data_IF_968773127895
#
_entry.id   IF_968773127895
#
_cell.length_a   1.000
_cell.length_b   1.000
_cell.length_c   1.000
_cell.angle_alpha   90.00
_cell.angle_beta   90.00
_cell.angle_gamma   90.00
#
_symmetry.space_group_name_H-M   'P 1'
#
loop_
_entity.id
_entity.type
_entity.pdbx_description
1 polymer ?
#
# COMPACT_ATOMS: atom_id res chain seq x y z
N UNK A 1 -5.09 -18.14 -24.55
CA UNK A 1 -5.38 -17.33 -22.95
C UNK A 1 -6.51 -16.56 -22.89
N UNK A 2 -7.07 -17.54 -21.84
CA UNK A 2 -8.73 -16.98 -21.57
C UNK A 2 -8.49 -15.91 -20.18
N UNK A 3 -8.44 -14.88 -20.22
CA UNK A 3 -8.40 -13.75 -18.92
C UNK A 3 -9.37 -13.48 -18.86
N UNK A 4 -10.08 -13.49 -17.63
CA UNK A 4 -11.72 -12.73 -17.34
C UNK A 4 -12.00 -11.96 -16.26
N UNK A 5 -12.25 -10.97 -16.27
CA UNK A 5 -12.63 -9.70 -15.06
C UNK A 5 -13.43 -10.54 -14.24
N UNK A 6 -13.51 -10.41 -12.85
CA UNK A 6 -14.11 -10.41 -11.88
C UNK A 6 -14.93 -9.05 -11.26
N UNK A 7 -16.04 -9.04 -11.96
CA UNK A 7 -16.86 -7.60 -12.02
C UNK A 7 -16.82 -6.63 -10.42
N UNK A 8 -16.98 -7.86 -9.51
CA UNK A 8 -17.05 -7.25 -8.39
C UNK A 8 -15.50 -6.95 -7.78
N UNK A 9 -14.28 -7.28 -8.11
CA UNK A 9 -12.88 -6.90 -7.99
C UNK A 9 -12.48 -5.98 -8.99
N UNK A 10 -13.34 -5.33 -10.07
CA UNK A 10 -12.84 -4.48 -11.11
C UNK A 10 -13.16 -3.00 -10.53
N UNK A 11 -12.49 -1.94 -10.97
CA UNK A 11 -12.43 -0.86 -10.62
C UNK A 11 -12.35 0.16 -11.99
N UNK A 12 -13.70 -0.29 -12.48
CA UNK A 12 -13.32 0.98 -13.85
C UNK A 12 -14.31 2.08 -13.89
N UNK A 13 -12.96 3.49 -14.46
CA UNK A 13 -14.12 4.60 -14.74
C UNK A 13 -13.97 5.33 -13.40
N UNK A 14 -13.55 4.97 -11.98
CA UNK A 14 -13.49 5.54 -10.65
C UNK A 14 -12.16 6.65 -10.97
N UNK A 15 -12.35 7.57 -10.41
CA UNK A 15 -11.29 8.96 -10.42
C UNK A 15 -10.42 8.83 -9.35
N UNK A 16 -10.35 7.59 -8.79
CA UNK A 16 -9.27 6.84 -7.22
C UNK A 16 -9.82 5.52 -7.39
N UNK A 17 -8.58 5.04 -7.45
CA UNK A 17 -8.29 3.16 -6.92
C UNK A 17 -7.67 3.16 -5.96
N UNK A 18 -7.89 1.86 -5.25
CA UNK A 18 -6.79 1.70 -4.16
C UNK A 18 -6.01 0.49 -5.03
N UNK A 19 -4.77 0.51 -5.32
CA UNK A 19 -3.96 -0.30 -6.42
C UNK A 19 -2.88 -0.83 -5.32
N UNK A 20 -2.48 -1.89 -4.89
CA UNK A 20 -0.98 -2.59 -4.27
C UNK A 20 -1.06 -1.77 -2.89
N UNK A 21 -2.01 -1.42 -2.02
CA UNK A 21 -2.29 -0.94 -0.71
C UNK A 21 -1.86 0.65 -0.77
N UNK A 22 -1.92 1.51 -2.75
CA UNK A 22 -1.86 2.73 -2.63
C UNK A 22 -2.82 3.21 -3.16
N UNK A 23 -3.14 4.97 -2.84
CA UNK A 23 -3.85 5.55 -3.54
C UNK A 23 -3.76 6.21 -4.68
N UNK A 24 -4.37 5.68 -6.17
CA UNK A 24 -4.03 6.46 -7.07
C UNK A 24 -4.97 6.92 -7.57
N UNK A 25 -4.46 8.31 -8.14
CA UNK A 25 -5.71 9.62 -8.72
C UNK A 25 -5.38 10.04 -9.48
N UNK A 26 -5.36 11.23 -10.47
CA UNK A 26 -5.15 11.69 -11.43
C UNK A 26 -4.27 12.42 -11.29
N UNK A 27 -3.62 12.25 -9.38
CA UNK A 27 -2.60 13.37 -9.55
C UNK A 27 -1.42 12.73 -8.99
N UNK A 28 -1.49 11.20 -9.00
CA UNK A 28 -0.56 10.79 -8.72
C UNK A 28 -0.58 9.22 -7.70
N UNK A 29 0.13 8.85 -7.08
CA UNK A 29 0.42 7.83 -5.93
C UNK A 29 0.29 8.53 -4.72
N UNK A 30 -0.29 8.10 -3.75
CA UNK A 30 -0.52 8.94 -2.51
C UNK A 30 -0.73 7.25 -1.60
N UNK A 31 0.50 7.43 -0.77
CA UNK A 31 0.51 6.70 0.19
C UNK A 31 -0.75 6.75 0.82
N UNK A 32 -1.86 5.30 0.86
CA UNK A 32 -2.98 5.98 2.16
C UNK A 32 -2.77 6.27 3.50
N UNK A 33 -3.64 6.81 4.53
CA UNK A 33 -3.43 7.36 5.46
C UNK A 33 -2.96 5.79 6.44
N UNK A 34 -3.75 4.67 6.01
CA UNK A 34 -3.80 4.03 6.78
C UNK A 34 -2.46 3.24 6.88
N UNK A 35 -1.42 3.52 6.04
CA UNK A 35 -0.44 2.58 5.97
C UNK A 35 0.80 3.51 6.59
N UNK A 36 0.34 5.13 6.61
CA UNK A 36 1.45 6.00 7.42
C UNK A 36 0.91 5.49 9.03
N UNK A 37 -0.32 5.27 9.49
CA UNK A 37 -0.68 4.61 10.45
C UNK A 37 -0.17 3.25 11.21
N UNK A 38 -0.11 2.65 9.96
CA UNK A 38 0.56 1.30 10.64
C UNK A 38 2.02 1.04 10.76
N UNK A 39 2.69 2.23 9.94
CA UNK A 39 4.30 2.43 9.97
C UNK A 39 4.71 3.06 11.14
N UNK A 40 3.46 4.01 11.86
CA UNK A 40 4.08 4.88 13.28
C UNK A 40 3.46 3.96 14.45
N UNK A 41 2.54 2.90 14.00
CA UNK A 41 2.39 1.64 15.21
C UNK A 41 3.20 1.18 15.49
N UNK A 42 4.55 0.79 14.71
CA UNK A 42 5.27 -0.09 14.73
C UNK A 42 6.11 -0.09 16.66
N UNK A 43 6.10 -0.89 17.25
CA UNK A 43 6.97 -0.71 18.80
C UNK A 43 8.53 -0.51 18.07
N UNK A 44 9.16 0.11 18.62
CA UNK A 44 10.51 0.65 18.60
C UNK A 44 11.27 -1.30 18.10
N UNK A 45 11.85 -1.17 16.95
CA UNK A 45 12.79 -2.40 16.85
C UNK A 45 13.93 -2.80 17.84
N UNK A 46 13.74 -4.04 18.59
CA UNK A 46 14.53 -4.05 19.48
C UNK A 46 15.50 -5.45 19.49
N UNK A 47 15.74 -5.68 17.96
CA UNK A 47 16.43 -6.59 16.81
C UNK A 47 16.98 -6.20 16.13
N UNK A 48 18.14 -6.89 15.34
CA UNK A 48 19.05 -6.36 13.85
C UNK A 48 17.51 -6.44 13.20
N UNK A 49 17.09 -7.68 13.48
CA UNK A 49 15.80 -8.51 12.34
C UNK A 49 14.77 -7.39 12.40
N UNK A 50 14.41 -6.83 13.65
CA UNK A 50 12.79 -5.66 13.65
C UNK A 50 13.77 -4.44 12.73
N UNK A 51 15.18 -4.19 12.70
CA UNK A 51 14.73 -3.21 12.15
C UNK A 51 15.40 -3.13 10.82
N UNK A 52 15.74 -4.48 10.30
CA UNK A 52 15.96 -4.66 8.72
C UNK A 52 14.33 -4.87 8.14
N UNK A 53 13.81 -5.02 9.08
CA UNK A 53 11.94 -5.46 8.30
C UNK A 53 11.21 -4.47 8.43
N UNK A 54 12.03 -3.19 9.51
CA UNK A 54 11.47 -1.90 9.50
C UNK A 54 12.14 -1.00 8.53
N UNK A 55 12.87 -1.05 8.24
CA UNK A 55 13.48 -0.48 6.99
C UNK A 55 12.95 -0.44 5.47
N UNK A 56 12.76 -1.78 5.15
CA UNK A 56 11.82 -2.63 4.15
C UNK A 56 10.70 -1.82 4.05
N UNK A 57 9.96 -2.31 5.12
CA UNK A 57 8.40 -1.26 5.18
C UNK A 57 8.80 0.25 4.76
N UNK A 58 9.41 0.94 5.12
CA UNK A 58 9.75 2.43 5.38
C UNK A 58 10.27 2.36 4.01
N UNK A 59 11.01 1.74 3.28
CA UNK A 59 11.56 1.84 2.16
C UNK A 59 10.63 1.85 1.03
N UNK A 60 9.49 1.65 1.16
CA UNK A 60 8.19 1.35 0.04
C UNK A 60 6.81 2.26 0.30
N UNK A 61 7.45 3.85 1.17
CA UNK A 61 6.38 4.14 1.57
C UNK A 61 6.29 5.40 0.50
#
# INVERSE_FOLDING_TARGET
MNVSLEPKKAFLGYPTATLLGQRVNAFGLSSPKERIHAVLAIKQPRTCKDLEHYIGLTGFL
#
